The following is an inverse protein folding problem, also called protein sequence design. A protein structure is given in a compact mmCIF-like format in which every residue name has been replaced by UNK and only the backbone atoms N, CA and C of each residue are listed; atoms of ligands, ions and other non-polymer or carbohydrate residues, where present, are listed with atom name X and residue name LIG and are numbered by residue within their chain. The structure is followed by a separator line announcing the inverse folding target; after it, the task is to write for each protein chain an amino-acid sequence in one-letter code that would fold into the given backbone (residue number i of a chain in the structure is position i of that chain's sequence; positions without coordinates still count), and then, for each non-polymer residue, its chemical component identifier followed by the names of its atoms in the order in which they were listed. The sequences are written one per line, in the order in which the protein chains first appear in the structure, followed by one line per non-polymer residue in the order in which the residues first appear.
data_IF_334162365489
#
_entry.id   IF_334162365489
#
_cell.length_a   1.000
_cell.length_b   1.000
_cell.length_c   1.000
_cell.angle_alpha   90.00
_cell.angle_beta   90.00
_cell.angle_gamma   90.00
#
_symmetry.space_group_name_H-M   'P 1'
#
loop_
_entity.id
_entity.type
_entity.pdbx_description
1 polymer ?
#
# COMPACT_ATOMS: atom_id res chain seq x y z
N UNK A 1 22.05 0.52 3.36
CA UNK A 1 21.25 -0.58 1.96
C UNK A 1 20.66 -1.43 2.99
N UNK A 2 19.63 -1.48 2.34
CA UNK A 2 18.42 -2.53 3.20
C UNK A 2 19.00 -3.95 2.60
N UNK A 3 19.41 -4.92 3.29
CA UNK A 3 20.30 -6.44 2.83
C UNK A 3 18.97 -7.48 2.41
N UNK A 4 18.46 -7.15 1.12
CA UNK A 4 17.49 -7.83 0.88
C UNK A 4 17.82 -9.00 -0.37
N UNK A 5 17.65 -10.57 0.24
CA UNK A 5 18.06 -11.26 -0.16
C UNK A 5 17.44 -11.65 -1.61
N UNK A 6 17.65 -10.99 -2.83
CA UNK A 6 17.24 -10.71 -4.08
C UNK A 6 17.81 -11.53 -4.98
N UNK A 7 16.94 -12.36 -6.29
CA UNK A 7 17.41 -12.91 -7.36
C UNK A 7 17.49 -12.17 -8.22
N UNK A 8 17.71 -11.79 -9.33
CA UNK A 8 17.19 -11.24 -10.56
C UNK A 8 16.98 -12.20 -11.34
N UNK A 9 16.07 -12.35 -12.31
CA UNK A 9 15.82 -13.20 -13.72
C UNK A 9 15.92 -12.16 -14.76
N UNK A 10 16.30 -13.01 -15.38
CA UNK A 10 17.18 -12.34 -16.54
C UNK A 10 16.66 -12.58 -17.81
N UNK A 11 16.63 -12.29 -18.67
CA UNK A 11 15.82 -11.82 -20.08
C UNK A 11 17.10 -12.92 -21.65
N UNK A 12 16.64 -13.15 -22.47
CA UNK A 12 17.83 -13.89 -23.40
C UNK A 12 18.95 -12.83 -23.89
N UNK A 13 18.65 -11.60 -23.28
CA UNK A 13 19.61 -10.27 -23.66
C UNK A 13 20.87 -9.47 -22.96
N UNK A 14 20.31 -10.54 -21.47
CA UNK A 14 20.86 -10.15 -20.03
C UNK A 14 20.08 -9.12 -19.40
N UNK A 15 18.88 -9.04 -19.75
CA UNK A 15 18.19 -7.57 -19.08
C UNK A 15 17.73 -8.02 -18.13
N UNK A 16 17.84 -7.58 -16.90
CA UNK A 16 16.98 -7.47 -15.90
C UNK A 16 15.30 -7.31 -15.81
N UNK A 17 14.57 -8.45 -16.28
CA UNK A 17 12.97 -8.16 -16.51
C UNK A 17 12.46 -8.56 -14.88
N UNK A 18 12.93 -9.67 -13.79
CA UNK A 18 11.84 -9.72 -12.71
C UNK A 18 12.97 -9.55 -11.84
N UNK A 19 12.46 -9.69 -10.30
CA UNK A 19 13.21 -10.11 -9.13
C UNK A 19 12.01 -11.10 -8.37
N UNK A 20 13.03 -11.72 -7.86
CA UNK A 20 12.51 -12.95 -7.07
C UNK A 20 13.15 -12.15 -5.50
N UNK A 21 12.49 -12.63 -4.48
CA UNK A 21 12.36 -12.39 -3.30
C UNK A 21 11.70 -13.32 -2.34
N UNK A 22 12.21 -12.91 -1.07
CA UNK A 22 11.28 -14.19 -0.25
C UNK A 22 10.04 -13.52 -0.07
N UNK A 23 8.67 -14.42 0.61
CA UNK A 23 7.48 -13.73 0.18
C UNK A 23 7.39 -13.01 1.57
N UNK A 24 8.07 -13.33 2.32
CA UNK A 24 8.00 -12.16 3.95
C UNK A 24 8.78 -10.82 3.72
N UNK A 25 9.62 -10.93 2.83
CA UNK A 25 10.55 -9.70 2.55
C UNK A 25 9.66 -8.85 1.42
N UNK A 26 8.96 -9.44 1.00
CA UNK A 26 7.96 -8.70 -0.35
C UNK A 26 6.83 -8.41 1.28
N UNK A 27 6.02 -8.92 1.78
CA UNK A 27 4.93 -8.34 2.53
C UNK A 27 5.61 -7.23 3.51
N UNK A 28 6.56 -7.33 3.98
CA UNK A 28 7.33 -6.18 4.53
C UNK A 28 7.66 -4.81 3.98
N UNK A 29 7.97 -4.87 2.72
CA UNK A 29 7.78 -3.74 2.37
C UNK A 29 6.76 -3.35 1.70
N UNK A 30 5.39 -4.45 1.31
CA UNK A 30 4.19 -3.80 0.90
C UNK A 30 3.39 -2.97 2.76
N UNK A 31 3.52 -3.51 3.58
CA UNK A 31 3.36 -3.13 5.23
C UNK A 31 3.41 -1.45 5.23
N UNK A 32 5.44 -1.25 4.54
CA UNK A 32 5.42 -0.27 4.94
C UNK A 32 5.27 0.79 3.62
N UNK A 33 4.91 0.32 2.83
CA UNK A 33 4.46 1.25 1.47
C UNK A 33 3.00 1.86 1.80
N UNK A 34 2.74 0.93 2.41
CA UNK A 34 0.71 0.72 2.70
C UNK A 34 0.72 1.70 4.22
N UNK A 35 1.56 1.27 5.28
CA UNK A 35 1.35 2.14 6.30
C UNK A 35 1.91 3.68 6.04
N UNK A 36 3.00 4.61 5.41
CA UNK A 36 3.36 5.55 4.78
C UNK A 36 2.14 6.28 4.02
N UNK A 37 1.81 5.54 2.77
CA UNK A 37 0.77 5.73 2.47
C UNK A 37 -0.67 6.54 3.24
N UNK A 38 -1.00 5.38 4.52
CA UNK A 38 -1.92 5.88 4.99
C UNK A 38 -1.73 6.61 5.75
N UNK A 39 -0.69 7.18 6.63
CA UNK A 39 -0.16 8.05 7.07
C UNK A 39 -0.34 9.88 6.11
N UNK A 40 0.24 9.51 5.06
CA UNK A 40 -0.12 10.79 4.19
C UNK A 40 -1.61 11.00 4.10
N UNK A 41 -2.45 10.35 3.82
CA UNK A 41 -3.85 10.12 3.98
C UNK A 41 -4.33 10.97 4.95
N UNK A 42 -3.57 10.10 5.99
CA UNK A 42 -4.28 10.86 7.49
C UNK A 42 -3.70 12.22 8.05
N UNK A 43 -2.64 12.51 7.39
CA UNK A 43 -1.86 14.17 7.40
C UNK A 43 -2.99 15.03 6.34
N UNK A 44 -2.98 14.79 5.08
CA UNK A 44 -3.83 15.31 4.08
C UNK A 44 -5.11 15.77 4.65
N UNK A 45 -5.96 15.20 5.12
CA UNK A 45 -6.98 15.05 5.64
C UNK A 45 -7.45 15.46 7.11
N UNK A 46 -6.30 15.97 7.64
CA UNK A 46 -5.86 16.25 9.48
C UNK A 46 -6.78 17.60 9.47
N UNK A 47 -7.29 18.92 8.67
CA UNK A 47 -8.22 19.49 8.89
C UNK A 47 -9.53 19.43 8.05
N UNK A 48 -9.81 18.69 7.89
CA UNK A 48 -11.50 17.93 7.42
C UNK A 48 -11.59 17.84 8.97
N UNK A 49 -13.52 18.25 8.80
CA UNK A 49 -14.38 18.32 9.97
C UNK A 49 -14.56 16.39 9.57
N UNK A 50 -14.38 15.60 11.09
CA UNK A 50 -14.34 14.35 10.84
C UNK A 50 -16.53 14.33 11.30
N UNK A 51 -16.68 13.21 10.27
CA UNK A 51 -18.22 12.73 10.29
C UNK A 51 -18.42 12.35 11.80
N UNK A 52 -19.84 12.38 12.33
CA UNK A 52 -20.50 11.94 13.41
C UNK A 52 -20.47 9.75 13.17
N UNK A 53 -20.85 9.46 13.81
CA UNK A 53 -20.93 7.90 13.13
C UNK A 53 -22.54 8.14 12.73
N UNK A 54 -23.47 9.49 13.15
CA UNK A 54 -24.19 9.26 12.12
C UNK A 54 -24.36 9.73 11.03
N UNK A 55 -23.47 10.69 10.78
CA UNK A 55 -23.32 11.37 9.89
C UNK A 55 -22.78 10.43 8.54
N UNK A 56 -21.72 9.34 8.84
CA UNK A 56 -21.10 8.26 8.28
C UNK A 56 -21.31 7.39 7.92
N UNK A 57 -22.65 6.82 8.62
CA UNK A 57 -23.65 5.89 8.19
C UNK A 57 -24.69 6.28 7.30
N UNK A 58 -24.86 7.60 7.16
CA UNK A 58 -25.94 8.34 5.65
C UNK A 58 -25.13 8.49 5.16
N UNK A 59 -23.78 8.55 4.95
CA UNK A 59 -23.23 9.18 4.25
C UNK A 59 -22.38 7.86 3.01
N UNK A 60 -22.12 6.90 3.83
CA UNK A 60 -21.43 5.86 3.38
C UNK A 60 -22.27 4.43 3.02
N UNK A 61 -23.36 4.98 3.56
CA UNK A 61 -24.53 3.39 3.94
C UNK A 61 -25.19 3.72 2.38
N UNK A 62 -25.63 4.38 1.63
CA UNK A 62 -25.64 4.95 0.07
C UNK A 62 -24.89 3.64 -0.71
N UNK A 63 -23.55 3.73 -0.22
CA UNK A 63 -23.00 2.69 -1.63
C UNK A 63 -23.33 1.42 -0.85
N UNK A 64 -24.16 0.69 -1.23
CA UNK A 64 -24.62 -0.77 -1.28
C UNK A 64 -23.72 -1.29 -2.78
N UNK A 65 -22.91 -1.90 -2.83
CA UNK A 65 -22.07 -2.39 -3.89
C UNK A 65 -22.92 -2.58 -4.86
N UNK A 66 -22.62 -2.31 -6.31
CA UNK A 66 -23.00 -2.89 -7.38
C UNK A 66 -22.20 -4.20 -7.78
#
# INVERSE_FOLDING_TARGET
MLNIAEKYILDKKNKKVAVQIPIETYKKIECVLEDYALGQYILDTRDEKPLSVKEAKKYYGKRTRS
#
